data_IF_232881688094
#
_entry.id   IF_232881688094
#
_cell.length_a   1.000
_cell.length_b   1.000
_cell.length_c   1.000
_cell.angle_alpha   90.00
_cell.angle_beta   90.00
_cell.angle_gamma   90.00
#
_symmetry.space_group_name_H-M   'P 1'
#
loop_
_entity.id
_entity.type
_entity.pdbx_description
1 polymer ?
#
# COMPACT_ATOMS: atom_id res chain seq x y z
N UNK A 1 1.63 -0.07 -36.76
CA UNK A 1 1.59 0.98 -35.64
C UNK A 1 1.96 0.91 -34.25
N UNK A 2 2.53 0.19 -34.08
CA UNK A 2 2.97 -0.60 -32.81
C UNK A 2 2.76 1.05 -31.63
N UNK A 3 1.11 0.74 -30.83
CA UNK A 3 1.10 1.81 -30.11
C UNK A 3 2.11 1.97 -28.83
N UNK A 4 3.07 2.58 -29.09
CA UNK A 4 4.33 2.74 -28.06
C UNK A 4 3.64 3.05 -26.68
N UNK A 5 4.41 2.54 -25.40
CA UNK A 5 3.67 3.06 -24.07
C UNK A 5 4.85 4.20 -23.91
N UNK A 6 3.64 5.33 -23.85
CA UNK A 6 4.37 6.29 -23.34
C UNK A 6 4.64 6.49 -21.84
N UNK A 7 5.81 6.71 -21.80
CA UNK A 7 6.51 6.72 -20.62
C UNK A 7 5.92 8.25 -20.13
N UNK A 8 5.62 8.61 -19.07
CA UNK A 8 4.48 9.31 -18.28
C UNK A 8 5.43 9.98 -16.95
N UNK A 9 6.25 11.22 -16.98
CA UNK A 9 6.53 11.70 -16.04
C UNK A 9 5.21 12.77 -15.29
N UNK A 10 4.56 12.88 -14.17
CA UNK A 10 4.34 13.43 -13.84
C UNK A 10 4.14 14.23 -12.19
N UNK A 11 4.80 15.40 -12.32
CA UNK A 11 4.96 16.23 -10.98
C UNK A 11 3.74 17.37 -10.45
N UNK A 12 3.52 16.46 -9.16
CA UNK A 12 2.36 18.07 -8.80
C UNK A 12 3.43 18.58 -7.37
N UNK A 13 2.76 19.39 -7.17
CA UNK A 13 3.28 20.42 -5.82
C UNK A 13 2.08 21.03 -5.23
N UNK A 14 2.18 20.74 -4.15
CA UNK A 14 1.25 21.14 -2.84
C UNK A 14 1.99 21.39 -1.52
N UNK A 15 1.67 22.60 -1.38
CA UNK A 15 2.51 23.66 0.17
C UNK A 15 3.92 23.32 0.01
N UNK A 16 4.53 22.63 0.87
CA UNK A 16 6.18 22.33 0.82
C UNK A 16 6.30 20.91 0.42
N UNK A 17 5.56 19.95 -0.41
CA UNK A 17 5.14 18.86 -0.91
C UNK A 17 5.27 18.64 -2.31
N UNK A 18 6.37 17.77 -2.82
CA UNK A 18 6.31 17.35 -4.09
C UNK A 18 5.63 15.40 -4.42
N UNK A 19 4.87 15.69 -5.15
CA UNK A 19 4.70 14.43 -5.59
C UNK A 19 5.40 14.19 -7.05
N UNK A 20 6.06 13.24 -7.21
CA UNK A 20 6.69 12.76 -8.06
C UNK A 20 6.36 11.48 -8.58
N UNK A 21 5.07 10.58 -9.91
CA UNK A 21 5.13 9.45 -10.69
C UNK A 21 5.52 9.57 -12.20
N UNK A 22 6.57 8.66 -11.80
CA UNK A 22 7.51 7.78 -13.40
C UNK A 22 6.45 6.84 -13.48
N UNK A 23 6.22 6.89 -14.71
CA UNK A 23 5.67 5.20 -15.12
C UNK A 23 6.97 4.87 -16.47
N UNK A 24 6.87 4.04 -16.81
CA UNK A 24 8.26 3.78 -17.65
C UNK A 24 7.34 2.31 -18.59
N UNK A 25 8.47 1.92 -19.71
CA UNK A 25 8.12 0.38 -19.78
C UNK A 25 8.58 -0.66 -19.14
N UNK A 26 8.45 -1.90 -18.87
CA UNK A 26 8.58 -2.89 -19.03
C UNK A 26 10.30 -3.58 -18.57
N UNK A 27 11.01 -3.72 -17.77
CA UNK A 27 12.42 -3.63 -18.12
C UNK A 27 12.71 -5.03 -19.06
N UNK A 28 13.73 -4.55 -19.73
CA UNK A 28 13.71 -5.67 -20.92
C UNK A 28 14.98 -6.89 -20.27
N UNK A 29 15.18 -8.43 -20.90
CA UNK A 29 15.04 -9.43 -20.25
C UNK A 29 16.52 -9.42 -19.67
N UNK A 30 17.53 -8.84 -20.38
CA UNK A 30 19.01 -8.44 -20.06
C UNK A 30 18.93 -8.02 -18.85
N UNK A 31 18.17 -6.89 -18.29
CA UNK A 31 18.40 -5.88 -17.71
C UNK A 31 17.66 -6.80 -15.86
N UNK A 32 16.99 -7.04 -16.80
CA UNK A 32 15.86 -8.52 -15.54
C UNK A 32 16.75 -9.06 -15.01
N UNK A 33 17.37 -10.17 -15.94
CA UNK A 33 18.39 -11.15 -15.40
C UNK A 33 19.72 -10.85 -14.16
N UNK A 34 20.08 -9.49 -14.97
CA UNK A 34 21.34 -8.79 -14.26
C UNK A 34 20.94 -8.33 -12.99
N UNK A 35 19.79 -7.79 -13.04
CA UNK A 35 18.92 -7.41 -11.20
C UNK A 35 18.88 -8.27 -10.55
N UNK A 36 17.74 -9.71 -11.25
CA UNK A 36 17.40 -11.11 -10.66
C UNK A 36 19.26 -11.80 -9.88
N UNK A 37 20.32 -11.50 -10.19
CA UNK A 37 21.88 -12.13 -10.38
C UNK A 37 21.95 -11.31 -9.02
N UNK A 38 21.92 -9.86 -9.00
CA UNK A 38 22.34 -8.67 -7.87
C UNK A 38 21.38 -8.85 -6.75
N UNK A 39 20.05 -9.24 -7.20
CA UNK A 39 19.22 -9.20 -6.29
C UNK A 39 19.34 -11.02 -5.44
N UNK A 40 20.14 -11.96 -5.94
CA UNK A 40 20.12 -13.24 -5.77
C UNK A 40 18.74 -13.73 -5.51
N UNK A 41 17.81 -13.35 -6.59
CA UNK A 41 16.69 -14.15 -7.05
C UNK A 41 16.50 -14.99 -8.02
N UNK A 42 16.13 -16.07 -8.36
CA UNK A 42 15.73 -16.89 -9.22
C UNK A 42 15.14 -16.50 -10.37
N UNK A 43 14.58 -15.64 -10.32
CA UNK A 43 13.77 -15.07 -11.36
C UNK A 43 13.12 -13.84 -10.63
N UNK A 44 13.13 -12.41 -11.39
CA UNK A 44 11.95 -11.41 -11.01
C UNK A 44 10.70 -11.74 -11.94
N UNK A 45 9.56 -10.41 -11.31
CA UNK A 45 8.22 -10.81 -12.38
C UNK A 45 8.18 -10.49 -13.24
N UNK A 46 7.59 -11.01 -14.37
CA UNK A 46 7.26 -10.81 -15.87
C UNK A 46 7.30 -9.29 -16.44
N UNK A 47 6.70 -8.64 -15.65
CA UNK A 47 6.27 -7.17 -16.16
C UNK A 47 6.84 -6.73 -14.82
N UNK A 48 8.31 -6.21 -15.04
CA UNK A 48 8.66 -5.65 -13.80
C UNK A 48 9.17 -4.35 -14.86
N UNK A 49 8.44 -3.13 -13.46
CA UNK A 49 8.98 -1.62 -14.32
C UNK A 49 9.78 -0.83 -13.03
N UNK A 50 10.94 -1.53 -13.22
CA UNK A 50 12.44 -0.81 -12.74
C UNK A 50 12.74 0.47 -12.40
N UNK A 51 12.06 1.38 -13.27
CA UNK A 51 12.00 2.64 -13.37
C UNK A 51 10.93 3.65 -12.73
N UNK A 52 9.62 2.68 -12.55
CA UNK A 52 8.27 3.47 -12.23
C UNK A 52 8.87 3.62 -10.21
N UNK A 53 8.19 4.84 -10.21
CA UNK A 53 8.08 5.09 -8.87
C UNK A 53 7.19 6.16 -8.25
N UNK A 54 6.43 6.06 -7.55
CA UNK A 54 5.82 7.07 -6.84
C UNK A 54 6.89 7.54 -5.29
N UNK A 55 6.83 9.03 -5.76
CA UNK A 55 7.61 9.34 -4.41
C UNK A 55 6.78 10.84 -3.97
N UNK A 56 7.15 10.77 -3.09
CA UNK A 56 6.27 12.29 -1.89
C UNK A 56 7.56 12.74 -1.22
N UNK A 57 7.94 13.80 -1.56
CA UNK A 57 8.95 14.66 -0.79
C UNK A 57 9.14 15.81 -0.43
N UNK A 58 9.38 16.18 0.58
CA UNK A 58 9.19 17.71 1.42
C UNK A 58 10.20 18.44 0.78
N UNK A 59 9.83 19.75 0.35
CA UNK A 59 11.13 20.68 0.31
C UNK A 59 12.42 21.13 1.35
N UNK A 60 12.62 20.56 2.84
CA UNK A 60 13.47 20.00 3.58
C UNK A 60 14.55 18.70 2.74
N UNK A 61 14.07 17.86 1.91
CA UNK A 61 14.78 16.77 1.60
C UNK A 61 14.02 15.50 1.96
N UNK A 62 13.46 15.54 3.28
CA UNK A 62 12.84 13.81 3.40
C UNK A 62 11.69 13.43 2.87
N UNK A 63 11.15 11.96 2.70
CA UNK A 63 10.21 11.85 2.54
C UNK A 63 9.95 10.28 2.10
N UNK A 64 9.34 9.99 0.96
CA UNK A 64 8.98 8.51 0.91
C UNK A 64 8.84 7.94 -0.48
N UNK A 65 9.41 6.89 -0.82
CA UNK A 65 9.22 6.62 -1.89
C UNK A 65 8.88 4.98 -2.45
N UNK A 66 8.01 4.92 -3.62
CA UNK A 66 7.88 3.52 -3.81
C UNK A 66 7.82 3.13 -4.81
N UNK A 67 8.94 1.94 -4.85
CA UNK A 67 9.64 1.85 -6.21
C UNK A 67 9.76 -0.19 -5.99
N UNK A 68 9.65 -0.55 -7.10
CA UNK A 68 9.33 -2.75 -7.39
C UNK A 68 10.77 -2.93 -7.07
N UNK A 69 12.21 -2.40 -6.85
CA UNK A 69 13.18 -2.67 -7.07
C UNK A 69 13.30 -3.05 -5.09
N UNK A 70 13.17 -2.25 -4.50
CA UNK A 70 13.00 -2.41 -2.60
C UNK A 70 12.10 -3.06 -2.33
N UNK A 71 10.75 -3.33 -3.13
CA UNK A 71 9.82 -4.28 -2.66
C UNK A 71 10.25 -5.39 -2.95
N UNK A 72 10.94 -5.68 -3.68
CA UNK A 72 11.58 -7.56 -4.23
C UNK A 72 12.79 -7.64 -2.95
N UNK A 73 13.36 -6.72 -2.79
CA UNK A 73 14.59 -6.71 -1.65
C UNK A 73 13.61 -7.10 -0.29
N UNK A 74 12.66 -7.01 -0.08
CA UNK A 74 11.63 -7.83 1.21
C UNK A 74 11.36 -8.97 1.07
N UNK A 75 11.15 -9.55 -0.54
CA UNK A 75 10.60 -10.97 -0.87
C UNK A 75 11.53 -11.56 -0.01
N UNK A 76 10.83 -13.11 0.59
CA UNK A 76 11.39 -13.30 1.65
C UNK A 76 12.34 -14.37 0.81
N UNK A 77 13.63 -14.44 0.57
CA UNK A 77 14.89 -15.21 0.08
C UNK A 77 14.76 -16.73 0.58
N UNK A 78 14.69 -17.10 1.83
CA UNK A 78 14.97 -17.80 2.76
C UNK A 78 13.72 -18.56 3.51
N UNK A 79 12.46 -18.37 3.44
CA UNK A 79 11.18 -18.66 3.66
C UNK A 79 11.10 -20.07 3.01
N UNK A 80 11.54 -21.18 3.28
CA UNK A 80 10.81 -22.37 2.67
C UNK A 80 9.22 -22.36 2.23
N UNK A 81 8.79 -22.25 1.17
CA UNK A 81 7.80 -22.83 0.31
C UNK A 81 6.33 -22.39 1.27
N UNK A 82 5.33 -22.02 0.34
CA UNK A 82 4.48 -21.70 0.48
C UNK A 82 3.74 -23.54 0.57
N UNK A 83 4.56 -24.28 1.05
CA UNK A 83 3.61 -25.68 1.20
C UNK A 83 2.20 -26.14 0.92
N UNK A 84 1.87 -25.21 -0.68
CA UNK A 84 0.47 -25.64 -0.97
C UNK A 84 1.00 -27.32 -1.48
N UNK A 85 0.11 -28.43 -1.56
CA UNK A 85 0.48 -29.20 -1.95
C UNK A 85 0.77 -29.33 -3.62
N UNK A 86 0.31 -27.98 -4.04
CA UNK A 86 0.26 -28.10 -5.28
C UNK A 86 1.56 -27.65 -5.78
N UNK A 87 2.55 -26.83 -4.72
CA UNK A 87 4.09 -26.98 -5.18
C UNK A 87 4.78 -27.89 -5.87
N UNK A 88 4.58 -29.14 -5.88
CA UNK A 88 4.79 -30.31 -6.38
C UNK A 88 4.57 -29.96 -7.70
N UNK A 89 3.02 -30.54 -8.20
CA UNK A 89 2.65 -30.51 -9.31
C UNK A 89 3.03 -29.35 -10.37
N UNK A 90 3.08 -28.14 -9.30
CA UNK A 90 3.72 -26.59 -10.02
C UNK A 90 5.21 -26.88 -10.24
N UNK A 91 6.07 -27.45 -9.90
CA UNK A 91 7.05 -27.93 -9.72
C UNK A 91 7.84 -29.22 -10.93
N UNK A 92 6.56 -30.12 -10.93
CA UNK A 92 5.81 -31.09 -12.51
C UNK A 92 6.14 -30.32 -13.22
N UNK A 93 5.29 -29.46 -13.80
CA UNK A 93 5.14 -28.62 -14.81
C UNK A 93 6.02 -28.15 -15.19
N UNK A 94 7.16 -27.39 -14.37
CA UNK A 94 8.62 -26.71 -15.10
C UNK A 94 9.40 -28.20 -15.38
N UNK A 95 9.25 -29.49 -15.12
CA UNK A 95 10.47 -30.56 -14.97
C UNK A 95 10.40 -30.66 -16.73
N UNK A 96 9.29 -30.58 -17.64
CA UNK A 96 9.26 -30.76 -18.99
C UNK A 96 10.16 -30.22 -19.87
N UNK A 97 10.74 -29.09 -19.13
CA UNK A 97 12.09 -28.24 -20.12
C UNK A 97 13.50 -29.55 -19.72
N UNK A 98 13.90 -29.61 -20.91
CA UNK A 98 14.98 -30.20 -20.99
C UNK A 98 16.39 -30.40 -20.28
N UNK A 99 16.28 -29.05 -19.19
CA UNK A 99 17.47 -28.15 -19.34
C UNK A 99 17.50 -27.59 -17.80
N UNK A 100 17.31 -28.26 -16.96
CA UNK A 100 17.85 -28.04 -15.53
C UNK A 100 17.10 -29.21 -14.40
N UNK A 101 17.67 -30.50 -14.02
CA UNK A 101 17.49 -30.96 -12.92
C UNK A 101 18.17 -30.43 -11.79
N UNK A 102 18.71 -29.19 -11.55
CA UNK A 102 19.14 -28.42 -10.13
C UNK A 102 17.67 -28.11 -8.94
N UNK A 103 18.15 -28.58 -7.81
CA UNK A 103 17.10 -28.79 -7.48
C UNK A 103 16.77 -27.00 -6.45
N UNK A 104 15.72 -27.07 -7.41
CA UNK A 104 15.13 -25.55 -7.23
C UNK A 104 14.95 -25.31 -5.40
N UNK A 105 15.94 -24.44 -5.46
CA UNK A 105 16.60 -23.88 -3.73
C UNK A 105 14.65 -23.51 -3.80
N UNK A 106 13.94 -23.66 -2.49
CA UNK A 106 12.47 -23.03 -1.62
C UNK A 106 12.56 -21.55 -1.65
N UNK A 107 12.16 -21.11 -2.92
CA UNK A 107 11.99 -19.63 -3.16
C UNK A 107 10.25 -19.16 -3.13
N UNK A 108 9.74 -18.06 -2.44
CA UNK A 108 8.88 -17.85 -2.91
C UNK A 108 8.79 -17.47 -4.18
N UNK A 109 7.84 -17.97 -4.98
CA UNK A 109 7.82 -17.91 -6.35
C UNK A 109 6.39 -16.68 -6.36
N UNK A 110 5.63 -16.50 -5.18
CA UNK A 110 4.51 -15.41 -4.89
C UNK A 110 4.75 -14.62 -5.01
N UNK A 111 6.58 -13.96 -4.89
CA UNK A 111 6.79 -12.57 -5.07
C UNK A 111 6.47 -11.76 -3.65
N UNK A 112 5.82 -12.51 -2.38
CA UNK A 112 5.14 -11.97 -1.29
C UNK A 112 5.91 -10.70 -0.65
N UNK A 113 5.54 -9.45 -0.36
CA UNK A 113 6.21 -8.81 0.16
C UNK A 113 5.59 -8.10 1.44
N UNK A 114 6.29 -7.45 2.27
CA UNK A 114 5.97 -7.06 3.89
C UNK A 114 6.42 -5.30 3.21
N UNK A 115 6.55 -4.90 2.30
CA UNK A 115 7.05 -3.35 1.70
C UNK A 115 6.34 -2.40 1.95
N UNK A 116 6.59 -1.47 2.60
CA UNK A 116 5.86 -0.37 3.51
C UNK A 116 6.57 0.99 3.12
N UNK A 117 7.26 1.03 2.01
CA UNK A 117 7.87 2.38 1.23
C UNK A 117 9.01 2.49 1.71
N UNK A 118 10.09 3.14 1.04
CA UNK A 118 11.53 3.38 1.07
C UNK A 118 11.52 5.00 1.75
N UNK A 119 11.97 4.99 3.08
CA UNK A 119 12.72 6.26 3.25
C UNK A 119 13.49 6.95 3.23
N UNK A 120 12.79 8.41 2.35
CA UNK A 120 13.88 9.13 2.34
C UNK A 120 14.22 10.55 2.61
N UNK A 121 15.61 10.77 2.65
CA UNK A 121 16.55 11.94 3.57
C UNK A 121 17.76 11.56 3.62
N UNK A 122 18.81 12.62 3.27
CA UNK A 122 20.09 12.18 3.60
C UNK A 122 20.43 12.93 5.30
N UNK A 123 19.96 13.97 6.05
CA UNK A 123 20.27 14.15 7.33
C UNK A 123 18.92 14.23 7.76
N UNK A 124 17.56 14.75 7.45
CA UNK A 124 16.80 14.37 8.14
C UNK A 124 16.02 13.31 7.64
N UNK A 125 15.53 12.40 8.43
CA UNK A 125 14.56 11.43 7.81
C UNK A 125 13.56 11.27 9.22
N UNK A 126 12.02 11.28 8.85
CA UNK A 126 11.23 10.68 9.48
C UNK A 126 11.35 9.47 10.31
N UNK A 127 11.08 10.29 11.28
CA UNK A 127 10.67 9.14 12.82
C UNK A 127 9.49 7.93 12.40
N UNK A 128 9.83 6.67 12.09
CA UNK A 128 8.76 6.13 12.50
C UNK A 128 8.37 4.84 13.97
N UNK A 129 7.32 5.27 14.47
CA UNK A 129 7.01 5.13 16.14
C UNK A 129 5.59 4.20 15.93
N UNK A 130 5.23 3.25 16.94
CA UNK A 130 3.93 2.97 17.12
C UNK A 130 2.96 3.53 17.62
N UNK A 131 1.83 3.25 17.01
CA UNK A 131 1.06 4.09 17.31
C UNK A 131 -0.60 3.41 17.53
N UNK A 132 -1.33 4.01 18.26
CA UNK A 132 -2.85 3.70 18.24
C UNK A 132 -4.03 4.30 17.67
N UNK A 133 -3.69 5.30 17.12
CA UNK A 133 -4.25 6.52 16.20
C UNK A 133 -3.92 5.61 14.80
N UNK A 134 -5.70 5.38 14.44
CA UNK A 134 -6.42 5.01 13.42
C UNK A 134 -6.24 6.08 12.15
N UNK A 135 -6.17 5.75 10.77
CA UNK A 135 -6.86 6.90 9.67
C UNK A 135 -8.21 6.60 10.52
N UNK A 136 -8.76 7.51 9.93
CA UNK A 136 -10.17 7.98 9.94
C UNK A 136 -10.91 7.91 8.63
N UNK A 137 -11.56 6.79 8.38
CA UNK A 137 -12.12 6.45 6.94
C UNK A 137 -13.14 7.90 6.71
N UNK A 138 -14.31 8.14 7.54
CA UNK A 138 -14.69 8.74 7.21
C UNK A 138 -14.38 10.30 6.51
N UNK A 139 -13.39 10.55 7.16
CA UNK A 139 -12.02 11.78 6.58
C UNK A 139 -12.08 11.83 5.31
N UNK A 140 -11.90 10.30 4.59
CA UNK A 140 -11.55 9.73 3.07
C UNK A 140 -13.00 9.99 2.14
N UNK A 141 -14.17 9.52 2.73
CA UNK A 141 -15.36 9.98 2.38
C UNK A 141 -15.79 11.42 2.37
N UNK A 142 -15.25 12.09 2.96
CA UNK A 142 -15.48 13.56 2.53
C UNK A 142 -15.30 14.53 1.22
N UNK A 143 -16.28 14.76 0.61
CA UNK A 143 -16.30 15.30 -0.62
C UNK A 143 -15.55 16.22 -0.72
N UNK A 144 -13.84 16.13 -0.55
CA UNK A 144 -12.96 16.96 -0.95
C UNK A 144 -12.69 17.27 -2.59
N UNK A 145 -12.48 18.64 -3.33
CA UNK A 145 -12.74 17.94 -5.12
C UNK A 145 -10.65 17.20 -5.16
N UNK A 146 -10.76 15.72 -5.84
CA UNK A 146 -9.67 15.47 -5.58
C UNK A 146 -8.62 16.30 -6.50
N UNK A 147 -7.56 17.11 -6.32
CA UNK A 147 -6.65 17.98 -6.78
C UNK A 147 -5.68 17.01 -8.04
N UNK A 148 -5.08 15.96 -7.28
CA UNK A 148 -4.45 14.70 -7.87
C UNK A 148 -4.29 13.77 -7.91
N UNK A 149 -4.83 12.91 -8.06
CA UNK A 149 -4.84 11.30 -8.67
C UNK A 149 -4.29 10.43 -9.66
N UNK A 150 -3.15 9.50 -9.28
CA UNK A 150 -2.09 8.67 -9.91
C UNK A 150 -2.01 7.34 -9.76
N UNK A 151 -1.95 7.00 -10.15
CA UNK A 151 -1.82 5.30 -10.12
C UNK A 151 -0.76 4.65 -10.91
N UNK A 152 0.35 4.02 -9.95
CA UNK A 152 1.72 3.14 -10.86
C UNK A 152 1.79 1.95 -10.67
N UNK A 153 1.69 1.42 -11.67
CA UNK A 153 2.33 -0.15 -11.40
C UNK A 153 3.75 -0.33 -11.36
N UNK A 154 4.13 -1.29 -10.34
CA UNK A 154 5.07 -1.60 -9.94
C UNK A 154 5.85 -2.69 -10.49
N UNK A 155 5.23 -3.93 -10.35
CA UNK A 155 5.25 -5.25 -11.01
C UNK A 155 3.97 -6.02 -10.95
N UNK A 156 4.14 -6.54 -11.95
CA UNK A 156 2.93 -8.03 -12.06
C UNK A 156 3.69 -9.32 -12.62
N UNK A 157 2.94 -10.34 -12.43
CA UNK A 157 3.12 -11.61 -12.98
C UNK A 157 2.10 -12.56 -12.84
N UNK A 158 2.05 -13.32 -14.12
CA UNK A 158 0.77 -14.05 -14.21
C UNK A 158 0.87 -15.60 -13.41
N UNK A 159 2.15 -16.52 -12.58
CA UNK A 159 2.46 -16.94 -12.12
C UNK A 159 2.49 -18.14 -13.07
N UNK A 160 2.59 -18.08 -14.42
CA UNK A 160 2.42 -19.10 -15.31
C UNK A 160 1.13 -19.71 -15.81
N UNK A 161 0.08 -18.73 -15.26
CA UNK A 161 -1.15 -18.94 -16.07
C UNK A 161 -2.33 -19.36 -14.74
N UNK A 162 -1.32 -19.64 -13.12
CA UNK A 162 -2.13 -20.42 -12.51
C UNK A 162 -2.40 -19.24 -11.07
N UNK A 163 -2.42 -18.03 -11.83
CA UNK A 163 -2.81 -16.61 -10.65
C UNK A 163 -2.33 -15.24 -11.21
N UNK A 164 -2.31 -14.50 -10.01
CA UNK A 164 -2.03 -13.38 -10.40
C UNK A 164 -1.03 -12.71 -9.29
N UNK A 165 0.17 -12.14 -9.31
CA UNK A 165 0.69 -11.17 -8.30
C UNK A 165 1.09 -9.69 -8.72
N UNK A 166 0.31 -9.21 -8.08
CA UNK A 166 0.07 -7.23 -8.79
C UNK A 166 1.24 -6.35 -7.30
N UNK A 167 2.03 -5.45 -8.14
CA UNK A 167 2.34 -4.19 -6.80
C UNK A 167 2.02 -3.38 -7.28
N UNK A 168 0.82 -2.67 -7.25
CA UNK A 168 0.46 -1.26 -7.14
C UNK A 168 0.44 -0.19 -6.15
N UNK A 169 0.96 0.90 -6.67
CA UNK A 169 0.58 2.14 -5.49
C UNK A 169 -0.27 3.38 -5.81
N UNK A 170 -1.51 3.90 -5.70
CA UNK A 170 -1.75 5.05 -5.73
C UNK A 170 -1.70 5.97 -4.75
N UNK A 171 -2.00 7.38 -5.14
CA UNK A 171 -2.22 8.45 -4.30
C UNK A 171 -3.50 9.29 -4.72
N UNK A 172 -3.81 9.89 -3.75
CA UNK A 172 -5.08 11.08 -3.66
C UNK A 172 -4.44 12.34 -3.23
N UNK A 173 -4.78 13.07 -3.90
CA UNK A 173 -4.17 14.53 -2.98
C UNK A 173 -5.64 15.42 -3.40
N UNK A 174 -5.48 15.83 -1.69
CA UNK A 174 -6.67 16.46 -1.36
C UNK A 174 -6.34 18.29 -1.33
N UNK A 175 -7.00 19.35 -0.74
CA UNK A 175 -6.70 20.23 -0.51
C UNK A 175 -5.83 20.48 0.95
N UNK A 176 -6.44 19.73 1.31
CA UNK A 176 -5.97 19.84 3.04
C UNK A 176 -5.30 18.20 3.55
N UNK A 177 -5.25 17.63 2.83
CA UNK A 177 -4.59 16.45 2.93
C UNK A 177 -4.19 15.37 1.47
N UNK A 178 -3.50 14.32 2.16
CA UNK A 178 -3.40 13.08 0.72
C UNK A 178 -3.50 11.89 1.31
N UNK A 179 -3.76 10.99 0.46
CA UNK A 179 -3.75 9.69 0.52
C UNK A 179 -3.60 9.05 -0.52
N UNK A 180 -2.66 7.69 0.10
CA UNK A 180 -1.56 6.96 -0.46
C UNK A 180 -2.10 5.43 -0.28
N UNK A 181 -2.47 4.43 -1.20
CA UNK A 181 -2.51 3.08 -0.91
C UNK A 181 -1.43 2.35 -1.88
N UNK A 182 -0.18 1.55 -1.02
CA UNK A 182 0.13 0.64 -1.82
C UNK A 182 -0.47 -0.66 -1.70
N UNK A 183 -0.84 -1.27 -2.41
CA UNK A 183 -1.45 -2.65 -2.24
C UNK A 183 -0.73 -3.52 -3.29
N UNK A 184 -0.16 -4.90 -2.71
CA UNK A 184 0.15 -6.18 -2.92
C UNK A 184 -1.57 -6.81 -2.92
N UNK A 185 -1.05 -7.49 -4.15
CA UNK A 185 -2.59 -8.85 -4.97
C UNK A 185 -1.70 -9.96 -4.93
N UNK A 186 -1.91 -10.50 -4.58
CA UNK A 186 -1.69 -12.35 -4.62
C UNK A 186 -3.12 -12.88 -5.00
N UNK A 187 -3.10 -13.57 -5.88
CA UNK A 187 -4.23 -14.80 -6.19
C UNK A 187 -3.39 -16.22 -6.83
N UNK A 188 -3.57 -17.38 -6.19
CA UNK A 188 -2.76 -18.76 -6.65
C UNK A 188 -4.65 -18.87 -6.94
N UNK A 189 -4.48 -19.60 -8.27
CA UNK A 189 -5.93 -20.14 -8.64
C UNK A 189 -5.73 -22.05 -8.20
N UNK A 190 -7.41 -21.49 -7.37
CA UNK A 190 -7.42 -22.61 -6.86
C UNK A 190 -7.10 -22.96 -4.90
N UNK A 191 -5.93 -21.84 -4.63
CA UNK A 191 -5.17 -22.40 -3.12
C UNK A 191 -5.79 -21.33 -2.51
N UNK A 192 -5.43 -19.91 -2.99
CA UNK A 192 -5.16 -18.70 -1.30
C UNK A 192 -5.30 -17.85 -2.55
N UNK A 193 -5.75 -16.47 -1.54
CA UNK A 193 -5.74 -15.28 -2.06
C UNK A 193 -5.47 -14.53 -0.67
N UNK A 194 -4.07 -13.58 -0.75
CA UNK A 194 -3.55 -12.87 0.14
C UNK A 194 -3.22 -11.12 -0.60
N UNK A 195 -3.13 -10.42 0.31
CA UNK A 195 -3.63 -8.89 0.09
C UNK A 195 -2.74 -8.33 1.12
N UNK A 196 -1.96 -7.20 0.83
CA UNK A 196 -1.32 -6.22 1.87
C UNK A 196 -1.63 -5.06 1.58
N UNK A 197 -1.85 -4.38 2.19
CA UNK A 197 -2.03 -2.93 1.98
C UNK A 197 -1.31 -2.16 2.66
N UNK A 198 -0.76 -1.33 2.59
CA UNK A 198 -0.35 0.23 2.85
C UNK A 198 -0.76 0.97 2.92
N UNK A 199 -1.22 1.91 3.51
CA UNK A 199 -1.99 3.14 3.52
C UNK A 199 -1.10 3.88 4.24
N UNK A 200 -1.10 5.01 4.05
CA UNK A 200 -0.41 6.20 4.14
C UNK A 200 -1.75 7.29 4.18
N UNK A 201 -1.38 7.90 5.25
CA UNK A 201 -2.28 9.62 5.87
C UNK A 201 -2.04 10.34 5.89
N UNK A 202 -1.50 11.82 5.24
CA UNK A 202 -1.44 13.17 5.78
C UNK A 202 -2.23 14.33 6.02
N UNK A 203 -2.70 14.90 7.35
CA UNK A 203 -3.27 16.42 7.03
C UNK A 203 -2.53 17.45 7.31
N UNK A 204 -2.33 18.17 6.58
CA UNK A 204 -1.50 19.66 6.26
C UNK A 204 -1.40 20.43 8.02
N UNK A 205 -2.81 20.36 8.96
CA UNK A 205 -2.21 20.79 10.03
C UNK A 205 -1.67 19.97 11.06
N UNK A 206 -1.47 18.64 10.70
CA UNK A 206 -0.33 17.42 11.39
C UNK A 206 1.33 17.51 11.07
N UNK A 207 2.13 17.12 12.38
CA UNK A 207 3.13 16.72 12.00
C UNK A 207 3.53 15.80 11.99
N UNK A 208 2.68 14.75 11.38
CA UNK A 208 2.84 13.81 11.05
C UNK A 208 2.24 13.20 10.45
N UNK A 209 2.51 11.76 9.98
CA UNK A 209 1.94 11.06 8.76
C UNK A 209 1.56 9.62 9.45
N UNK A 210 0.29 9.12 9.04
CA UNK A 210 0.01 8.00 9.92
C UNK A 210 -0.45 6.51 8.66
N UNK A 211 0.76 5.60 8.94
CA UNK A 211 0.57 4.32 8.06
C UNK A 211 0.41 3.63 8.85
N UNK A 212 -0.43 2.88 7.82
CA UNK A 212 -1.33 1.15 8.27
C UNK A 212 -1.39 0.38 7.94
N UNK A 213 -0.19 -0.45 7.86
CA UNK A 213 -0.04 -2.62 7.13
C UNK A 213 -1.00 -3.32 7.61
N UNK A 214 -1.68 -3.69 6.78
CA UNK A 214 -2.51 -4.75 6.69
C UNK A 214 -2.58 -6.08 6.09
N UNK A 215 -2.24 -7.16 6.35
CA UNK A 215 -1.90 -8.32 5.85
C UNK A 215 -3.26 -8.99 5.91
N UNK A 216 -4.03 -9.30 4.80
CA UNK A 216 -5.43 -10.59 4.84
C UNK A 216 -4.86 -11.45 4.04
N UNK A 217 -5.32 -12.80 4.34
CA UNK A 217 -5.36 -14.24 3.80
C UNK A 217 -6.38 -14.59 3.92
N UNK A 218 -6.63 -15.45 2.78
CA UNK A 218 -7.92 -16.48 2.95
C UNK A 218 -7.57 -17.78 1.77
N UNK A 219 -7.65 -19.04 2.36
CA UNK A 219 -7.58 -20.01 0.97
C UNK A 219 -8.65 -20.03 0.18
N UNK A 220 -9.04 -20.33 -0.75
CA UNK A 220 -10.37 -19.85 -1.78
C UNK A 220 -10.77 -21.23 -1.09
N UNK A 221 -10.74 -22.26 -0.86
CA UNK A 221 -11.53 -23.07 0.06
C UNK A 221 -12.54 -22.36 1.11
N UNK A 222 -12.30 -21.54 1.30
CA UNK A 222 -12.94 -20.81 2.64
C UNK A 222 -13.60 -19.78 1.57
N UNK A 223 -13.41 -19.74 0.73
CA UNK A 223 -14.74 -18.41 0.57
C UNK A 223 -15.22 -19.19 -1.01
N UNK A 224 -15.68 -20.55 -0.58
CA UNK A 224 -16.97 -20.71 -1.18
C UNK A 224 -17.84 -20.65 -1.65
N UNK A 225 -18.71 -19.40 -0.51
CA UNK A 225 -19.41 -18.64 -0.48
C UNK A 225 -19.72 -17.33 -1.42
N UNK A 226 -18.35 -17.19 -1.91
CA UNK A 226 -18.36 -15.78 -3.02
C UNK A 226 -18.31 -16.03 -4.12
N UNK A 227 -18.45 -15.05 -4.96
CA UNK A 227 -19.12 -15.40 -6.17
C UNK A 227 -17.68 -15.51 -6.79
N UNK A 228 -16.87 -16.06 -7.85
CA UNK A 228 -15.69 -16.39 -8.50
C UNK A 228 -15.36 -15.09 -9.08
N UNK A 229 -16.21 -14.32 -10.01
CA UNK A 229 -16.00 -12.79 -10.16
C UNK A 229 -15.35 -12.00 -9.50
N UNK A 230 -15.46 -11.98 -8.08
CA UNK A 230 -14.85 -10.82 -6.90
C UNK A 230 -13.56 -11.72 -6.61
N UNK A 231 -12.87 -12.49 -7.34
CA UNK A 231 -11.98 -13.07 -6.95
C UNK A 231 -10.50 -12.17 -7.88
N UNK A 232 -11.32 -11.23 -8.90
CA UNK A 232 -10.45 -11.34 -10.01
C UNK A 232 -10.34 -9.49 -9.52
N UNK A 233 -11.51 -9.29 -8.49
CA UNK A 233 -11.12 -7.36 -8.03
C UNK A 233 -10.90 -7.40 -6.44
N UNK A 234 -9.75 -7.21 -6.49
CA UNK A 234 -9.02 -6.67 -5.02
C UNK A 234 -9.35 -6.25 -4.24
N UNK A 235 -10.29 -4.71 -5.06
CA UNK A 235 -11.29 -4.09 -3.96
C UNK A 235 -12.36 -4.75 -3.41
N UNK A 236 -12.91 -5.73 -4.33
CA UNK A 236 -14.54 -6.25 -3.92
C UNK A 236 -13.71 -7.62 -2.81
N UNK A 237 -12.74 -8.00 -3.17
CA UNK A 237 -12.68 -9.64 -2.48
C UNK A 237 -12.13 -9.05 -0.74
N UNK A 238 -11.72 -7.89 -1.22
CA UNK A 238 -10.66 -7.47 0.37
C UNK A 238 -11.98 -7.43 2.04
N UNK A 239 -12.77 -7.92 1.35
CA UNK A 239 -14.10 -7.65 2.69
C UNK A 239 -14.21 -8.81 3.34
N UNK A 240 -13.66 -10.23 2.55
CA UNK A 240 -13.76 -11.57 2.59
C UNK A 240 -13.18 -12.15 3.17
N UNK A 241 -11.50 -11.45 3.08
CA UNK A 241 -10.49 -11.79 3.43
C UNK A 241 -10.78 -11.72 5.01
N UNK A 242 -10.18 -12.41 6.08
CA UNK A 242 -9.78 -12.39 7.36
C UNK A 242 -8.40 -11.68 7.42
N UNK A 243 -8.42 -10.52 8.44
CA UNK A 243 -6.66 -9.74 9.17
C UNK A 243 -5.65 -10.75 9.60
N UNK A 244 -4.73 -11.36 8.83
CA UNK A 244 -3.60 -12.10 9.77
C UNK A 244 -2.67 -11.06 10.23
N UNK A 245 -2.21 -9.96 10.16
CA UNK A 245 -1.48 -9.16 10.70
C UNK A 245 -2.12 -7.44 10.79
N UNK A 246 -2.16 -6.70 11.60
CA UNK A 246 -2.07 -5.37 11.41
C UNK A 246 -0.94 -4.34 12.13
N UNK A 247 -0.65 -3.12 11.66
CA UNK A 247 0.92 -2.34 11.72
C UNK A 247 0.26 -0.82 11.92
N UNK A 248 0.16 -0.34 12.96
CA UNK A 248 0.25 0.65 12.90
C UNK A 248 1.29 1.57 13.64
N UNK A 249 1.66 2.62 12.46
CA UNK A 249 2.61 3.42 12.81
C UNK A 249 2.53 4.69 12.17
N UNK A 250 2.95 5.58 12.87
CA UNK A 250 3.14 7.52 13.23
C UNK A 250 4.71 7.63 12.43
N UNK A 251 4.66 8.46 11.45
CA UNK A 251 5.89 9.11 10.83
C UNK A 251 6.08 10.66 10.95
N UNK A 252 6.94 10.36 12.27
CA UNK A 252 6.83 12.12 12.98
C UNK A 252 7.93 12.40 11.80
N UNK A 253 7.17 14.12 11.23
CA UNK A 253 8.14 14.62 10.33
C UNK A 253 9.33 15.26 11.37
N UNK A 254 10.71 15.57 10.40
CA UNK A 254 11.64 15.89 11.65
C UNK A 254 11.30 17.61 11.78
N UNK A 255 11.59 17.90 12.74
CA UNK A 255 11.42 19.44 13.73
C UNK A 255 12.22 20.08 12.78
N UNK A 256 11.56 20.92 11.94
CA UNK A 256 12.76 22.08 11.61
C UNK A 256 12.68 23.33 12.78
N UNK A 257 14.17 23.63 12.78
CA UNK A 257 14.69 24.53 13.31
C UNK A 257 13.96 25.72 12.79
N UNK A 258 12.90 26.48 13.00
CA UNK A 258 12.97 27.81 12.28
C UNK A 258 13.97 28.79 12.73
N UNK A 259 14.69 29.29 11.83
CA UNK A 259 15.60 30.34 12.32
C UNK A 259 14.69 31.40 12.79
N UNK A 260 14.30 31.42 13.95
CA UNK A 260 13.96 32.50 14.93
C UNK A 260 15.08 33.67 14.27
N UNK A 261 14.32 34.62 13.88
CA UNK A 261 14.97 35.93 13.34
C UNK A 261 15.35 36.54 14.88
N UNK A 262 16.00 36.48 15.77
CA UNK A 262 16.24 37.23 17.07
C UNK A 262 16.50 38.28 16.68
N UNK A 263 15.74 39.22 16.95
CA UNK A 263 15.60 40.73 17.22
C UNK A 263 15.79 41.18 19.07
N UNK A 264 17.22 41.23 19.21
CA UNK A 264 17.30 41.60 20.87
C UNK A 264 16.62 42.37 21.60
N UNK A 265 15.99 41.99 22.79
CA UNK A 265 15.82 42.41 24.15
C UNK A 265 15.49 41.83 25.26
N UNK A 266 16.69 41.50 25.78
CA UNK A 266 17.11 42.00 27.11
C UNK A 266 16.30 41.36 28.51
N UNK A 267 17.22 41.12 29.35
CA UNK A 267 16.88 40.73 30.41
C UNK A 267 16.38 41.08 31.62
N UNK A 268 15.66 40.24 32.43
CA UNK A 268 15.24 40.90 33.92
C UNK A 268 14.76 40.02 34.69
N UNK A 269 15.78 39.13 35.38
CA UNK A 269 15.22 38.35 36.74
C UNK A 269 14.62 39.05 37.60
N UNK A 270 13.53 37.55 37.74
CA UNK A 270 13.43 37.57 39.69
C UNK A 270 12.87 36.53 40.67
N UNK A 271 13.73 35.74 41.16
CA UNK A 271 13.63 34.60 41.91
C UNK A 271 12.29 34.98 42.55
N UNK A 272 11.69 33.88 42.92
CA UNK A 272 10.72 33.35 43.92
C UNK A 272 10.11 32.17 44.47
N UNK A 273 10.57 31.86 45.41
CA UNK A 273 10.39 29.90 46.16
C UNK A 273 8.81 29.69 46.52
N UNK A 274 8.31 28.65 46.67
CA UNK A 274 7.53 28.14 47.23
C UNK A 274 7.23 26.62 47.25
N UNK A 275 7.55 26.00 48.52
CA UNK A 275 6.77 24.80 48.69
C UNK A 275 5.83 24.17 49.04
N UNK A 276 5.47 22.41 48.99
CA UNK A 276 4.88 21.80 49.64
C UNK A 276 3.28 21.87 49.12
N UNK A 277 2.42 20.77 49.01
CA UNK A 277 1.93 19.55 49.38
C UNK A 277 1.63 18.44 48.37
N UNK A 278 2.50 16.83 48.66
CA UNK A 278 0.89 15.95 49.13
C UNK A 278 -0.25 15.50 48.42
N UNK A 279 -0.05 15.02 47.74
CA UNK A 279 -0.93 13.41 47.82
C UNK A 279 -1.70 12.92 47.17
N UNK A 280 -2.49 12.29 46.14
CA UNK A 280 -3.34 10.90 46.63
C UNK A 280 -3.54 9.71 45.14
N UNK A 281 -2.71 8.84 45.44
CA UNK A 281 -2.96 7.92 44.19
C UNK A 281 -4.30 7.17 44.40
N UNK A 282 -5.64 6.91 44.03
CA UNK A 282 -5.92 5.72 43.82
C UNK A 282 -6.76 4.78 42.10
N UNK A 283 -5.99 3.78 42.34
CA UNK A 283 -6.39 3.19 40.89
C UNK A 283 -8.24 2.32 40.72
N UNK A 284 -8.54 3.00 39.83
CA UNK A 284 -9.73 2.11 38.94
C UNK A 284 -9.53 1.24 37.92
N UNK A 285 -9.13 -0.13 38.21
CA UNK A 285 -9.17 -0.85 36.34
C UNK A 285 -10.93 -0.89 35.91
N UNK A 286 -11.03 0.14 34.47
CA UNK A 286 -12.14 -0.26 33.96
C UNK A 286 -11.44 -1.31 32.55
N UNK A 287 -12.47 -2.26 33.08
CA UNK A 287 -12.39 -3.31 31.88
C UNK A 287 -13.16 -2.99 31.00
N UNK A 288 -12.15 -2.59 29.44
CA UNK A 288 -13.28 -2.40 28.79
C UNK A 288 -13.63 -3.75 27.40
N UNK A 289 -14.69 -4.26 27.05
CA UNK A 289 -14.74 -5.07 26.72
C UNK A 289 -14.35 -5.38 24.76
N UNK A 290 -13.59 -6.59 24.57
CA UNK A 290 -13.14 -6.52 23.07
C UNK A 290 -14.49 -6.26 22.48
N UNK A 291 -14.91 -5.47 22.04
CA UNK A 291 -16.04 -5.51 20.62
C UNK A 291 -14.95 -5.61 19.07
N UNK A 292 -15.17 -6.65 19.11
CA UNK A 292 -14.55 -7.30 17.64
C UNK A 292 -14.97 -5.79 16.31
N UNK A 293 -14.67 -5.09 16.31
CA UNK A 293 -14.48 -3.57 15.56
C UNK A 293 -14.40 -4.35 13.50
N UNK A 294 -15.38 -4.32 13.26
CA UNK A 294 -15.78 -4.74 12.13
C UNK A 294 -15.06 -3.89 10.70
N UNK A 295 -13.82 -4.34 10.16
CA UNK A 295 -13.18 -3.73 9.58
C UNK A 295 -13.24 -3.00 8.34
N UNK A 296 -14.03 -1.72 7.79
CA UNK A 296 -14.74 -1.26 7.10
C UNK A 296 -14.15 -1.42 6.08
N UNK A 297 -14.27 -2.15 4.73
CA UNK A 297 -13.04 -1.81 3.83
C UNK A 297 -14.19 -0.65 2.68
N UNK A 298 -13.36 0.38 2.23
CA UNK A 298 -14.14 1.21 1.75
C UNK A 298 -13.71 1.06 -0.08
N UNK A 299 -14.77 0.88 -1.09
CA UNK A 299 -14.83 0.77 -2.24
C UNK A 299 -15.18 2.11 -3.47
N UNK A 300 -14.57 1.94 -3.95
CA UNK A 300 -14.08 3.38 -5.29
C UNK A 300 -14.82 2.67 -6.44
N UNK A 301 -15.80 3.41 -6.81
CA UNK A 301 -16.54 3.46 -8.36
C UNK A 301 -15.45 3.69 -9.50
N UNK A 302 -14.79 2.67 -10.11
CA UNK A 302 -13.85 2.61 -11.11
C UNK A 302 -14.80 3.57 -12.02
N UNK A 303 -15.78 3.68 -12.43
CA UNK A 303 -16.51 5.36 -13.32
C UNK A 303 -16.14 6.66 -13.13
N UNK A 304 -16.99 6.82 -11.71
CA UNK A 304 -17.31 8.09 -11.05
C UNK A 304 -16.25 8.89 -9.91
N UNK A 305 -15.52 7.63 -9.73
CA UNK A 305 -14.35 7.60 -8.22
C UNK A 305 -15.28 8.11 -7.34
N UNK A 306 -16.38 7.98 -6.84
CA UNK A 306 -17.03 7.72 -5.80
C UNK A 306 -16.96 6.94 -4.39
N UNK A 307 -16.42 6.96 -3.73
CA UNK A 307 -16.27 5.86 -2.55
C UNK A 307 -17.54 5.23 -2.06
N UNK A 308 -17.24 4.38 -1.59
CA UNK A 308 -18.51 3.72 -1.04
C UNK A 308 -18.44 2.49 0.61
N UNK A 309 -19.03 2.86 1.93
CA UNK A 309 -19.19 1.77 2.83
C UNK A 309 -19.60 -0.27 2.71
N UNK A 310 -19.84 0.18 1.56
CA UNK A 310 -20.18 -1.71 1.24
C UNK A 310 -20.18 -1.84 -0.29
N UNK A 311 -19.64 -3.30 -0.73
CA UNK A 311 -20.31 -3.17 -1.94
C UNK A 311 -21.90 -3.37 -2.76
N UNK A 312 -22.69 -3.12 -1.73
CA UNK A 312 -24.29 -2.97 -2.06
C UNK A 312 -24.55 -2.06 -2.26
N UNK A 313 -23.87 -0.55 -1.66
CA UNK A 313 -23.95 0.86 -1.81
C UNK A 313 -23.23 1.16 -3.38
N UNK A 314 -21.75 0.67 -3.46
CA UNK A 314 -21.16 0.57 -4.40
C UNK A 314 -22.20 0.07 -5.66
N UNK A 315 -22.64 -1.23 -6.03
CA UNK A 315 -23.63 -2.00 -6.91
C UNK A 315 -24.94 -1.36 -7.05
N UNK A 316 -25.08 -0.51 -6.09
CA UNK A 316 -26.73 0.16 -6.78
C UNK A 316 -26.11 1.87 -6.84
N UNK A 317 -25.23 2.11 -6.75
CA UNK A 317 -24.85 3.06 -7.53
C UNK A 317 -24.12 3.17 -8.67
N UNK A 318 -23.31 2.29 -9.42
CA UNK A 318 -23.43 1.82 -10.69
C UNK A 318 -24.47 1.38 -11.30
N UNK A 319 -25.36 1.23 -11.25
CA UNK A 319 -26.41 0.36 -11.36
C UNK A 319 -27.64 1.79 -11.99
N UNK A 320 -27.58 2.76 -10.94
CA UNK A 320 -28.70 3.92 -10.84
C UNK A 320 -28.16 5.13 -11.02
N UNK A 321 -26.88 5.52 -10.57
CA UNK A 321 -26.81 6.84 -10.34
C UNK A 321 -25.45 6.99 -10.59
N UNK A 322 -24.64 6.41 -11.95
CA UNK A 322 -23.21 6.35 -12.45
C UNK A 322 -23.60 7.39 -13.74
N UNK A 323 -23.07 8.22 -13.58
CA UNK A 323 -23.19 9.56 -14.50
C UNK A 323 -22.59 9.22 -15.72
N UNK A 324 -21.78 8.39 -15.66
CA UNK A 324 -20.52 7.82 -16.91
C UNK A 324 -21.07 6.53 -17.48
N UNK A 325 -21.99 5.64 -16.42
CA UNK A 325 -22.44 4.13 -17.20
C UNK A 325 -23.77 4.41 -18.38
N UNK A 326 -22.96 3.68 -19.75
CA UNK A 326 -23.84 3.63 -20.96
C UNK A 326 -25.14 2.93 -20.48
N UNK A 327 -26.42 3.36 -20.62
CA UNK A 327 -27.54 2.27 -20.12
C UNK A 327 -27.96 1.05 -20.83
N UNK A 328 -27.27 0.36 -21.36
CA UNK A 328 -27.71 -0.62 -22.00
C UNK A 328 -26.41 -1.95 -21.28
N UNK A 329 -27.24 -2.60 -20.04
CA UNK A 329 -26.98 -3.99 -20.01
C UNK A 329 -28.49 -3.94 -18.76
N UNK A 330 -29.65 -3.54 -19.66
CA UNK A 330 -30.68 -4.40 -18.78
C UNK A 330 -31.04 -5.53 -19.83
N UNK A 331 -30.99 -6.58 -18.72
CA UNK A 331 -31.42 -7.92 -18.39
C UNK A 331 -31.96 -8.69 -19.64
N UNK A 332 -31.50 -9.89 -20.71
CA UNK A 332 -32.74 -10.65 -21.29
C UNK A 332 -32.55 -11.93 -20.13
N UNK A 333 -33.16 -12.30 -19.97
CA UNK A 333 -33.82 -14.04 -19.41
C UNK A 333 -33.45 -15.12 -20.22
#
# INVERSE_FOLDING_TARGET
MIHGFKSSNQDFSFGPWKVTAIKTHIMKSADVEKLAEEMHMPCLPEMMFGDNVLRIQHSSGFGIEFNAKDALKRVNKNQGAVKVACAEEWQESRSDSEHSKEIVKPYDWTYTTDYKGTMLGNDLIMNVVPTTERINTEKLKAREQIMFFEEVLLFEDELHDHGVSGLSVKIRVMPSSFFLLLRFFLRVDGVLIRMNDTRLYHESDKTYMLREYTCRESKISNLSHVPAPLFTDPNEISQYLPVTETIYEKLELPLMSQEETSGPETEAEREGRGLEDGNSVTSQEERIEEEELEDESIYTCNNCQQDFDSLAELTEHRTQHCLGGNPKLSLQV
#
